data_IF_458414637415
#
_entry.id   IF_458414637415
#
_cell.length_a   1.000
_cell.length_b   1.000
_cell.length_c   1.000
_cell.angle_alpha   90.00
_cell.angle_beta   90.00
_cell.angle_gamma   90.00
#
_symmetry.space_group_name_H-M   'P 1'
#
loop_
_entity.id
_entity.type
_entity.pdbx_description
1 polymer ?
#
# COMPACT_ATOMS: atom_id res chain seq x y z
N UNK A 1 19.48 -22.16 -1.96
CA UNK A 1 19.36 -20.72 -2.38
C UNK A 1 18.30 -19.53 -2.14
N UNK A 2 18.65 -18.69 -2.09
CA UNK A 2 17.71 -17.77 -1.33
C UNK A 2 17.52 -16.90 -2.85
N UNK A 3 16.05 -17.00 -3.03
CA UNK A 3 15.66 -15.89 -4.59
C UNK A 3 15.05 -14.76 -3.50
N UNK A 4 15.89 -13.73 -3.74
CA UNK A 4 15.89 -12.44 -3.03
C UNK A 4 14.67 -11.71 -3.74
N UNK A 5 13.43 -10.63 -3.29
CA UNK A 5 12.51 -10.05 -4.10
C UNK A 5 13.72 -9.00 -4.87
N UNK A 6 14.26 -8.47 -4.54
CA UNK A 6 15.48 -7.92 -5.10
C UNK A 6 16.38 -8.15 -6.33
N UNK A 7 16.32 -9.45 -6.48
CA UNK A 7 16.60 -9.88 -7.61
C UNK A 7 15.82 -9.90 -9.38
N UNK A 8 14.56 -9.64 -8.79
CA UNK A 8 13.59 -9.52 -9.82
C UNK A 8 14.06 -8.30 -10.87
N UNK A 9 13.86 -8.55 -12.28
CA UNK A 9 14.08 -7.67 -13.26
C UNK A 9 13.06 -7.23 -14.33
N UNK A 10 12.52 -6.10 -14.18
CA UNK A 10 11.65 -6.24 -15.39
C UNK A 10 11.93 -6.60 -16.93
N UNK A 11 11.47 -6.89 -17.81
CA UNK A 11 12.23 -6.72 -19.18
C UNK A 11 12.57 -4.77 -19.82
N UNK A 12 12.09 -4.04 -18.82
CA UNK A 12 12.16 -2.46 -19.00
C UNK A 12 13.29 -2.64 -18.40
N UNK A 13 14.41 -2.96 -17.65
CA UNK A 13 15.76 -3.03 -16.75
C UNK A 13 15.28 -2.21 -15.42
N UNK A 14 13.92 -2.55 -15.00
CA UNK A 14 13.94 -1.41 -13.68
C UNK A 14 14.23 -2.50 -12.61
N UNK A 15 15.33 -1.83 -11.62
CA UNK A 15 15.88 -2.87 -10.34
C UNK A 15 15.33 -2.50 -9.28
N UNK A 16 14.71 -3.48 -9.25
CA UNK A 16 13.64 -3.66 -7.58
C UNK A 16 14.50 -3.51 -6.70
N UNK A 17 14.73 -2.56 -5.56
CA UNK A 17 15.32 -2.72 -4.14
C UNK A 17 14.48 -3.16 -3.02
N UNK A 18 14.79 -4.10 -2.36
CA UNK A 18 14.04 -4.45 -0.89
C UNK A 18 14.90 -4.48 0.42
N UNK A 19 14.50 -3.09 1.48
CA UNK A 19 15.20 -3.44 2.25
C UNK A 19 14.08 -3.96 3.60
N UNK A 20 15.22 -3.77 4.77
CA UNK A 20 14.17 -4.83 5.90
C UNK A 20 13.75 -3.06 6.39
N UNK A 21 12.53 -3.22 6.71
CA UNK A 21 11.90 -1.71 7.81
C UNK A 21 11.95 -2.17 9.43
N UNK A 22 13.00 -1.26 9.77
CA UNK A 22 13.49 -2.05 11.52
C UNK A 22 12.25 -0.77 12.37
N UNK A 23 11.63 -0.11 11.35
CA UNK A 23 10.86 1.26 12.20
C UNK A 23 9.51 0.03 12.96
N UNK A 24 9.69 0.62 14.45
CA UNK A 24 8.34 0.17 15.31
C UNK A 24 7.21 0.66 15.02
N UNK A 25 6.13 -0.16 14.44
CA UNK A 25 4.89 0.42 14.41
C UNK A 25 3.64 0.07 15.33
N UNK A 26 3.23 0.86 15.82
CA UNK A 26 2.52 1.08 17.34
C UNK A 26 1.16 0.01 16.58
N UNK A 27 1.04 -1.22 17.41
CA UNK A 27 -0.30 -1.58 16.77
C UNK A 27 -1.56 -1.17 17.82
N UNK A 28 -2.98 -1.52 17.05
CA UNK A 28 -3.95 -1.57 18.15
C UNK A 28 -4.28 0.20 17.77
N UNK A 29 -3.73 1.51 17.00
CA UNK A 29 -4.38 2.60 16.65
C UNK A 29 -5.85 2.96 15.82
N UNK A 30 -6.77 3.08 17.07
CA UNK A 30 -7.95 2.93 16.09
C UNK A 30 -8.21 4.25 15.35
N UNK A 31 -8.03 4.57 14.02
CA UNK A 31 -8.51 5.52 13.69
C UNK A 31 -10.43 5.57 13.65
N UNK A 32 -10.52 6.73 14.00
CA UNK A 32 -12.24 7.53 13.83
C UNK A 32 -13.15 7.08 12.27
N UNK A 33 -14.57 6.91 12.65
CA UNK A 33 -15.32 6.69 11.16
C UNK A 33 -15.19 8.15 10.92
N UNK A 34 -15.02 9.29 11.94
CA UNK A 34 -14.80 10.22 10.91
C UNK A 34 -13.02 10.52 10.03
N UNK A 35 -12.76 10.20 10.89
CA UNK A 35 -11.02 10.07 10.08
C UNK A 35 -10.82 9.43 8.78
N UNK A 36 -11.41 8.43 8.76
CA UNK A 36 -11.51 7.32 7.71
C UNK A 36 -12.34 7.91 6.75
N UNK A 37 -13.85 8.46 7.17
CA UNK A 37 -14.77 8.85 5.66
C UNK A 37 -13.90 10.36 5.27
N UNK A 38 -13.19 11.02 5.65
CA UNK A 38 -12.35 11.93 5.02
C UNK A 38 -10.81 11.31 3.93
N UNK A 39 -10.68 10.17 4.06
CA UNK A 39 -9.80 9.92 3.06
C UNK A 39 -11.06 9.54 1.51
N UNK A 40 -10.51 10.20 0.18
CA UNK A 40 -10.88 9.90 -0.83
C UNK A 40 -11.02 8.75 -0.95
N UNK A 41 -11.59 7.69 -1.16
CA UNK A 41 -11.39 5.89 -1.34
C UNK A 41 -12.31 5.67 -2.28
N UNK A 42 -12.26 5.39 -3.27
CA UNK A 42 -13.29 4.30 -4.17
C UNK A 42 -12.83 3.02 -4.26
N UNK A 43 -14.06 2.37 -3.84
CA UNK A 43 -13.33 0.75 -3.62
C UNK A 43 -14.10 -0.02 -5.30
N UNK A 44 -12.94 -1.09 -5.77
CA UNK A 44 -13.34 -1.70 -6.91
C UNK A 44 -14.95 -2.70 -6.72
N UNK A 45 -15.27 -2.37 -8.02
CA UNK A 45 -16.41 -3.69 -8.03
C UNK A 45 -16.34 -5.31 -7.85
N UNK A 46 -14.52 -5.46 -8.14
CA UNK A 46 -14.39 -6.92 -7.61
C UNK A 46 -13.86 -6.60 -7.17
N UNK A 47 -13.72 -7.04 -5.80
CA UNK A 47 -13.37 -7.57 -4.44
C UNK A 47 -12.90 -6.14 -3.12
N UNK A 48 -13.97 -5.45 -3.48
CA UNK A 48 -13.92 -3.75 -3.11
C UNK A 48 -13.31 -3.63 -1.60
N UNK A 49 -13.94 -4.81 -0.81
CA UNK A 49 -12.97 -4.54 0.50
C UNK A 49 -11.57 -4.78 0.79
N UNK A 50 -10.72 -5.41 -0.78
CA UNK A 50 -9.77 -5.44 -0.76
C UNK A 50 -8.83 -4.62 -2.03
N UNK A 51 -9.89 -4.55 -2.87
CA UNK A 51 -9.04 -3.23 -3.42
C UNK A 51 -10.24 -1.70 -4.08
N UNK A 52 -9.17 -1.24 -3.63
CA UNK A 52 -9.28 0.12 -3.69
C UNK A 52 -8.59 1.61 -4.08
N UNK A 53 -8.95 2.45 -4.57
CA UNK A 53 -8.05 3.20 -4.94
C UNK A 53 -8.10 4.53 -4.04
N UNK A 54 -7.45 5.36 -3.51
CA UNK A 54 -7.34 6.89 -3.05
C UNK A 54 -6.95 7.53 -4.25
N UNK A 55 -8.24 8.62 -4.12
CA UNK A 55 -7.95 9.91 -4.92
C UNK A 55 -7.29 10.73 -4.21
N UNK A 56 -7.01 11.86 -5.17
CA UNK A 56 -6.31 13.14 -4.65
C UNK A 56 -7.43 13.94 -4.30
N UNK A 57 -7.63 14.74 -3.13
CA UNK A 57 -8.51 15.76 -2.77
C UNK A 57 -8.13 16.77 -3.74
N UNK A 58 -9.28 17.35 -4.16
CA UNK A 58 -9.33 18.80 -4.87
C UNK A 58 -9.21 19.75 -4.14
N UNK A 59 -8.37 20.80 -4.39
CA UNK A 59 -7.87 21.39 -2.95
C UNK A 59 -9.35 22.88 -3.04
#
# INVERSE_FOLDING_TARGET
MVKLIGSTTTRKGLKIMAELDENEYPTGIKVSDKEMAKVNIERDYFHGEWNYKICPRKS
#
